data_IF_779503415210
#
_entry.id   IF_779503415210
#
_cell.length_a   1.000
_cell.length_b   1.000
_cell.length_c   1.000
_cell.angle_alpha   90.00
_cell.angle_beta   90.00
_cell.angle_gamma   90.00
#
_symmetry.space_group_name_H-M   'P 1'
#
loop_
_entity.id
_entity.type
_entity.pdbx_description
1 polymer ?
#
# COMPACT_ATOMS: atom_id res chain seq x y z
N UNK A 1 -69.83 1.53 4.32
CA UNK A 1 -68.67 1.79 4.14
C UNK A 1 -67.77 0.59 5.43
N UNK A 2 -66.37 -0.51 4.99
CA UNK A 2 -65.98 -0.92 5.77
C UNK A 2 -65.24 -1.14 4.09
N UNK A 3 -63.56 0.16 5.14
CA UNK A 3 -62.29 -0.42 4.39
C UNK A 3 -61.74 -1.34 5.59
N UNK A 4 -61.36 -2.25 4.15
CA UNK A 4 -60.29 -3.26 4.92
C UNK A 4 -58.90 -2.80 4.27
N UNK A 5 -58.83 -2.59 6.35
CA UNK A 5 -56.80 -2.03 6.02
C UNK A 5 -56.36 -3.89 5.99
N UNK A 6 -55.74 -4.17 4.72
CA UNK A 6 -54.50 -4.88 4.30
C UNK A 6 -53.84 -4.32 5.15
N UNK A 7 -52.96 -4.53 6.17
CA UNK A 7 -51.64 -4.72 6.85
C UNK A 7 -50.65 -5.69 5.92
N UNK A 8 -49.89 -5.01 5.07
CA UNK A 8 -49.09 -5.74 3.87
C UNK A 8 -48.10 -6.10 4.92
N UNK A 9 -48.00 -7.20 6.04
CA UNK A 9 -46.81 -7.72 6.50
C UNK A 9 -45.50 -7.73 5.64
N UNK A 10 -44.68 -7.31 5.62
CA UNK A 10 -43.69 -7.77 4.74
C UNK A 10 -43.05 -8.14 6.06
N UNK A 11 -42.79 -9.98 5.50
CA UNK A 11 -41.93 -10.37 5.91
C UNK A 11 -40.36 -10.13 5.93
N UNK A 12 -40.08 -10.24 7.30
CA UNK A 12 -38.55 -9.63 7.67
C UNK A 12 -37.27 -10.69 6.74
N UNK A 13 -36.88 -9.69 5.99
CA UNK A 13 -35.74 -10.66 5.40
C UNK A 13 -34.72 -11.20 6.13
N UNK A 14 -34.65 -12.61 4.85
CA UNK A 14 -34.08 -13.44 5.62
C UNK A 14 -32.40 -13.11 6.08
N UNK A 15 -31.27 -14.19 6.42
CA UNK A 15 -30.27 -13.56 6.52
C UNK A 15 -29.46 -13.77 4.80
N UNK A 16 -29.65 -14.50 4.25
CA UNK A 16 -29.41 -14.60 2.89
C UNK A 16 -29.10 -12.99 2.41
N UNK A 17 -30.87 -12.71 2.62
CA UNK A 17 -30.89 -11.22 1.65
C UNK A 17 -30.30 -9.78 2.06
N UNK A 18 -30.29 -10.04 3.30
CA UNK A 18 -29.36 -8.79 4.44
C UNK A 18 -27.91 -8.73 3.36
N UNK A 19 -27.90 -10.33 3.37
CA UNK A 19 -26.02 -10.05 2.75
C UNK A 19 -25.45 -9.82 1.68
N UNK A 20 -26.74 -10.53 1.07
CA UNK A 20 -26.95 -9.79 -0.56
C UNK A 20 -26.89 -8.43 -0.53
N UNK A 21 -27.93 -7.82 -0.07
CA UNK A 21 -28.05 -6.47 -0.17
C UNK A 21 -27.00 -5.93 0.08
N UNK A 22 -26.28 -6.05 1.50
CA UNK A 22 -25.25 -5.75 1.79
C UNK A 22 -23.92 -5.50 1.01
N UNK A 23 -23.86 -6.72 0.04
CA UNK A 23 -22.58 -6.82 -0.48
C UNK A 23 -22.69 -6.27 -1.96
N UNK A 24 -24.35 -6.02 -2.29
CA UNK A 24 -24.46 -4.76 -3.78
C UNK A 24 -24.26 -3.56 -2.92
N UNK A 25 -24.93 -3.29 -1.78
CA UNK A 25 -24.56 -1.86 -1.24
C UNK A 25 -22.75 -1.16 -1.09
N UNK A 26 -22.02 -2.02 -0.72
CA UNK A 26 -20.85 -2.37 -0.69
C UNK A 26 -20.07 -2.32 -2.71
N UNK A 27 -20.88 -3.07 -3.17
CA UNK A 27 -20.37 -2.50 -4.25
C UNK A 27 -20.61 -1.06 -4.92
N UNK A 28 -21.64 -0.84 -4.49
CA UNK A 28 -22.17 0.90 -4.60
C UNK A 28 -21.26 2.31 -3.93
N UNK A 29 -20.94 1.60 -2.85
CA UNK A 29 -19.70 1.91 -1.61
C UNK A 29 -21.00 2.88 -1.30
N UNK A 30 -22.07 2.36 -0.88
CA UNK A 30 -22.56 2.77 0.38
C UNK A 30 -22.66 2.22 1.53
N UNK A 31 -21.78 2.54 2.32
CA UNK A 31 -20.59 2.23 3.48
C UNK A 31 -21.90 2.03 4.60
N UNK A 32 -22.61 2.99 5.53
CA UNK A 32 -23.30 3.42 6.05
C UNK A 32 -24.75 2.16 5.79
N UNK A 33 -25.21 2.11 5.27
CA UNK A 33 -26.28 1.82 4.26
C UNK A 33 -26.07 -0.21 4.42
N UNK A 34 -24.94 -0.64 3.76
CA UNK A 34 -24.65 -2.03 3.99
C UNK A 34 -24.65 -2.25 5.59
N UNK A 35 -23.35 -1.11 6.47
CA UNK A 35 -23.35 -1.52 7.24
C UNK A 35 -24.74 -1.84 8.21
N UNK A 36 -25.16 -1.06 7.85
CA UNK A 36 -26.81 -1.10 8.43
C UNK A 36 -27.45 -3.03 8.33
N UNK A 37 -27.49 -3.12 7.06
CA UNK A 37 -27.77 -4.57 6.86
C UNK A 37 -27.04 -5.69 7.84
N UNK A 38 -25.89 -5.20 7.41
CA UNK A 38 -25.32 -6.21 8.20
C UNK A 38 -25.60 -6.70 9.83
N UNK A 39 -25.92 -5.39 10.18
CA UNK A 39 -25.82 -5.26 11.45
C UNK A 39 -27.29 -5.67 12.12
N UNK A 40 -28.15 -5.67 11.20
CA UNK A 40 -29.20 -6.21 11.25
C UNK A 40 -29.43 -8.17 11.11
N UNK A 41 -28.32 -8.29 9.74
CA UNK A 41 -28.56 -9.68 10.05
C UNK A 41 -27.31 -10.51 11.54
N UNK A 42 -26.15 -9.50 12.26
CA UNK A 42 -25.93 -10.05 13.32
C UNK A 42 -26.53 -10.44 14.76
N UNK A 43 -27.20 -9.24 14.18
CA UNK A 43 -28.34 -8.95 15.46
C UNK A 43 -29.29 -9.88 15.43
N UNK A 44 -30.41 -9.75 14.37
CA UNK A 44 -31.64 -11.00 14.40
C UNK A 44 -30.92 -12.80 14.12
N UNK A 45 -29.68 -13.18 13.38
CA UNK A 45 -29.10 -14.11 13.16
C UNK A 45 -28.28 -14.99 13.49
N UNK A 46 -27.89 -14.32 15.11
CA UNK A 46 -26.27 -14.96 15.86
C UNK A 46 -25.97 -16.30 15.24
N UNK A 47 -26.92 -17.09 14.86
CA UNK A 47 -26.44 -18.73 14.53
C UNK A 47 -25.85 -18.75 13.82
N UNK A 48 -26.50 -17.84 12.56
CA UNK A 48 -26.50 -18.19 10.98
C UNK A 48 -24.82 -18.73 10.57
N UNK A 49 -25.01 -19.32 9.65
CA UNK A 49 -23.33 -19.56 8.80
C UNK A 49 -23.09 -19.02 8.16
N UNK A 50 -23.54 -17.65 8.03
CA UNK A 50 -23.56 -16.22 7.38
C UNK A 50 -22.69 -15.07 8.34
N UNK A 51 -22.55 -15.47 9.68
CA UNK A 51 -22.57 -14.52 11.02
C UNK A 51 -21.23 -14.19 10.46
N UNK A 52 -20.11 -14.97 10.20
CA UNK A 52 -18.81 -14.25 10.36
C UNK A 52 -18.42 -13.93 8.63
N UNK A 53 -19.21 -14.26 8.00
CA UNK A 53 -19.06 -12.91 5.94
C UNK A 53 -19.55 -12.23 6.99
N UNK A 54 -20.56 -11.88 7.59
CA UNK A 54 -21.45 -10.24 7.59
C UNK A 54 -20.03 -9.67 8.52
N UNK A 55 -19.82 -10.32 9.55
CA UNK A 55 -18.63 -9.57 10.47
C UNK A 55 -17.45 -8.89 9.69
N UNK A 56 -17.51 -9.68 8.63
CA UNK A 56 -16.03 -9.55 8.01
C UNK A 56 -16.26 -8.19 6.89
N UNK A 57 -17.61 -8.29 6.53
CA UNK A 57 -17.61 -6.94 5.59
C UNK A 57 -18.39 -5.99 6.61
N UNK A 58 -18.75 -6.12 7.35
CA UNK A 58 -18.73 -5.12 8.65
C UNK A 58 -17.38 -4.44 9.03
N UNK A 59 -16.72 -5.26 9.13
CA UNK A 59 -15.06 -4.55 9.36
C UNK A 59 -14.63 -3.65 7.84
N UNK A 60 -15.11 -4.16 6.87
CA UNK A 60 -15.14 -3.46 5.69
C UNK A 60 -15.81 -2.23 5.62
N UNK A 61 -17.08 -2.25 5.54
CA UNK A 61 -17.99 -1.06 6.06
C UNK A 61 -16.87 0.15 6.94
N UNK A 62 -16.85 -0.13 7.87
CA UNK A 62 -16.05 0.43 9.09
C UNK A 62 -14.64 1.29 8.54
N UNK A 63 -14.12 0.62 7.96
CA UNK A 63 -12.72 0.62 7.23
C UNK A 63 -12.69 1.78 6.16
N UNK A 64 -13.99 2.08 5.84
CA UNK A 64 -14.17 2.82 4.59
C UNK A 64 -14.96 4.21 5.32
N UNK A 65 -14.84 4.39 6.34
CA UNK A 65 -16.00 5.31 7.38
C UNK A 65 -14.62 6.36 7.77
N UNK A 66 -14.97 7.70 7.83
CA UNK A 66 -13.72 8.32 8.83
C UNK A 66 -14.33 8.54 9.86
N UNK A 67 -13.31 7.75 10.61
CA UNK A 67 -13.22 8.47 12.05
C UNK A 67 -13.69 6.99 12.75
N UNK A 68 -14.40 6.02 12.25
CA UNK A 68 -14.53 4.63 12.50
C UNK A 68 -13.29 3.75 12.35
N UNK A 69 -12.44 3.88 12.12
CA UNK A 69 -11.36 3.00 12.58
C UNK A 69 -11.03 2.07 13.37
N UNK A 70 -11.41 2.41 14.70
CA UNK A 70 -11.51 1.76 15.93
C UNK A 70 -12.02 0.47 15.94
N UNK A 71 -13.24 0.88 15.36
CA UNK A 71 -14.55 0.37 15.57
C UNK A 71 -14.22 -1.05 14.72
N UNK A 72 -13.87 -0.75 13.46
CA UNK A 72 -13.23 -1.49 12.25
C UNK A 72 -11.97 -2.60 12.58
N UNK A 73 -10.61 -2.13 13.41
CA UNK A 73 -9.89 -2.91 14.17
C UNK A 73 -10.80 -3.81 15.13
N UNK A 74 -11.56 -3.84 15.88
CA UNK A 74 -12.53 -4.34 16.83
C UNK A 74 -13.02 -5.74 15.86
N UNK A 75 -13.83 -5.23 15.22
CA UNK A 75 -14.50 -5.79 13.96
C UNK A 75 -13.71 -7.48 13.68
N UNK A 76 -12.42 -6.36 13.49
CA UNK A 76 -11.85 -7.65 12.23
C UNK A 76 -10.80 -8.53 13.52
N UNK A 77 -10.98 -7.99 14.62
CA UNK A 77 -10.29 -8.95 15.73
C UNK A 77 -11.17 -9.98 16.08
N UNK A 78 -12.54 -9.78 16.27
CA UNK A 78 -13.33 -10.12 16.55
C UNK A 78 -13.86 -11.41 15.26
N UNK A 79 -14.05 -10.88 13.96
CA UNK A 79 -13.80 -11.94 12.93
C UNK A 79 -12.65 -12.86 12.91
N UNK A 80 -11.57 -12.84 13.18
CA UNK A 80 -10.15 -13.57 13.29
C UNK A 80 -10.27 -14.38 14.62
N UNK A 81 -11.15 -14.09 15.32
CA UNK A 81 -11.45 -15.19 16.65
C UNK A 81 -12.49 -16.40 16.24
N UNK A 82 -12.79 -16.03 15.21
CA UNK A 82 -13.98 -16.78 14.55
C UNK A 82 -13.54 -18.34 14.19
N UNK A 83 -14.22 -19.56 14.47
CA UNK A 83 -13.91 -20.95 14.44
C UNK A 83 -14.06 -21.06 12.70
N UNK A 84 -14.87 -20.24 12.39
CA UNK A 84 -15.24 -20.57 10.74
C UNK A 84 -15.38 -19.35 10.11
N UNK A 85 -14.24 -18.91 10.63
CA UNK A 85 -13.48 -17.72 9.70
C UNK A 85 -12.71 -18.35 8.64
N UNK A 86 -13.25 -17.75 7.03
CA UNK A 86 -11.86 -17.93 5.93
C UNK A 86 -10.45 -17.47 6.36
N UNK A 87 -9.64 -18.23 5.83
CA UNK A 87 -8.01 -18.11 6.36
C UNK A 87 -7.72 -17.08 5.11
N UNK A 88 -8.22 -16.69 4.07
CA UNK A 88 -7.71 -15.33 2.90
C UNK A 88 -8.16 -14.65 3.71
N UNK A 89 -9.55 -14.50 4.36
CA UNK A 89 -10.26 -13.12 4.76
C UNK A 89 -9.62 -13.03 6.22
N UNK A 90 -9.24 -13.64 6.96
CA UNK A 90 -8.12 -13.52 8.08
C UNK A 90 -6.96 -12.96 7.73
N UNK A 91 -6.01 -13.28 7.04
CA UNK A 91 -4.94 -12.51 6.39
C UNK A 91 -5.71 -11.03 6.05
N UNK A 92 -6.61 -11.01 5.32
CA UNK A 92 -7.09 -9.59 4.52
C UNK A 92 -7.20 -8.67 5.76
N UNK A 93 -7.98 -9.54 6.87
CA UNK A 93 -8.39 -8.46 8.09
C UNK A 93 -7.22 -8.28 9.12
N UNK A 94 -5.99 -9.42 9.11
CA UNK A 94 -5.03 -8.63 10.00
C UNK A 94 -3.89 -7.56 9.00
N UNK A 95 -4.13 -7.20 7.39
CA UNK A 95 -3.43 -6.11 6.80
C UNK A 95 -3.88 -5.03 6.77
N UNK A 96 -6.07 -5.16 7.20
CA UNK A 96 -6.05 -4.59 7.49
C UNK A 96 -6.48 -3.68 9.01
N UNK A 97 -5.99 -4.46 9.90
CA UNK A 97 -5.69 -3.63 11.14
C UNK A 97 -4.55 -3.35 11.12
N UNK A 98 -3.53 -3.63 10.45
CA UNK A 98 -2.20 -2.72 10.17
C UNK A 98 -2.34 -1.73 9.63
N UNK A 99 -3.46 -1.80 8.91
CA UNK A 99 -3.65 -0.39 8.08
C UNK A 99 -3.83 0.63 9.04
N UNK A 100 -5.17 0.45 9.59
CA UNK A 100 -5.51 1.53 10.31
C UNK A 100 -5.49 1.48 11.67
N UNK A 101 -4.31 0.68 12.22
CA UNK A 101 -3.82 1.18 13.29
C UNK A 101 -2.56 1.99 13.29
N UNK A 102 -1.69 2.03 11.68
CA UNK A 102 -1.04 3.06 11.47
C UNK A 102 -1.50 4.08 11.36
N UNK A 103 -2.40 4.38 10.95
CA UNK A 103 -2.64 5.72 10.51
C UNK A 103 -3.86 6.59 11.68
N UNK A 104 -4.07 5.29 12.38
CA UNK A 104 -4.75 5.48 14.24
C UNK A 104 -3.41 6.34 14.85
N UNK A 105 -2.09 6.06 15.22
CA UNK A 105 -0.70 5.86 15.39
C UNK A 105 -0.11 7.17 14.72
N UNK A 106 -0.56 7.64 13.39
CA UNK A 106 -0.04 9.14 12.78
C UNK A 106 -0.80 9.81 13.28
N UNK A 107 -2.20 9.64 13.66
CA UNK A 107 -3.09 10.29 14.31
C UNK A 107 -2.80 10.81 15.71
N UNK A 108 -1.60 10.40 16.27
CA UNK A 108 -0.78 11.17 17.62
C UNK A 108 -1.29 9.48 18.81
N UNK A 109 -1.85 8.43 18.12
CA UNK A 109 -2.77 7.40 18.66
C UNK A 109 -1.76 6.13 19.60
N UNK A 110 -0.64 6.76 20.13
CA UNK A 110 0.74 6.00 20.38
C UNK A 110 0.36 4.24 20.13
N UNK A 111 -0.80 4.21 21.39
CA UNK A 111 -0.98 2.77 21.81
C UNK A 111 -1.37 1.95 20.39
N UNK A 112 -1.91 2.20 19.13
CA UNK A 112 -1.95 1.54 18.43
C UNK A 112 -0.62 1.05 17.48
N UNK A 113 0.64 1.10 17.59
CA UNK A 113 1.96 0.96 17.59
C UNK A 113 1.75 -0.73 17.54
N UNK A 114 1.06 -0.99 18.64
CA UNK A 114 1.38 -2.21 19.37
C UNK A 114 0.77 -3.64 18.16
N UNK A 115 -0.19 -3.08 18.00
CA UNK A 115 -0.98 -3.98 16.85
C UNK A 115 -0.29 -4.14 15.71
N UNK A 116 0.87 -3.14 15.29
CA UNK A 116 1.80 -3.43 14.46
C UNK A 116 3.01 -4.12 14.76
N UNK A 117 3.75 -4.29 15.93
CA UNK A 117 5.02 -4.36 16.51
C UNK A 117 4.14 -6.38 16.84
N UNK A 118 2.64 -6.82 17.04
CA UNK A 118 2.06 -7.90 17.96
C UNK A 118 2.38 -8.70 16.40
N UNK A 119 1.73 -7.59 15.10
CA UNK A 119 2.16 -8.55 13.62
C UNK A 119 3.37 -8.65 13.07
N UNK A 120 4.38 -8.75 13.99
CA UNK A 120 5.69 -8.50 13.23
C UNK A 120 6.04 -10.50 14.08
N UNK A 121 4.84 -10.89 14.50
CA UNK A 121 5.30 -12.30 15.55
C UNK A 121 4.26 -12.98 14.76
N UNK A 122 3.23 -12.64 13.70
CA UNK A 122 2.64 -13.25 13.38
C UNK A 122 2.94 -14.87 11.89
N UNK A 123 2.14 -15.87 12.43
CA UNK A 123 2.72 -17.31 11.72
C UNK A 123 2.50 -17.04 10.32
N UNK A 124 1.58 -16.09 9.90
CA UNK A 124 1.02 -15.73 8.38
C UNK A 124 2.95 -14.77 8.10
N UNK A 125 3.07 -15.60 6.73
CA UNK A 125 4.43 -14.84 6.01
C UNK A 125 4.26 -13.39 5.92
N UNK A 126 3.24 -13.10 4.83
CA UNK A 126 2.56 -12.02 4.24
C UNK A 126 2.00 -10.82 5.30
N UNK A 127 1.28 -11.19 6.36
CA UNK A 127 1.22 -10.35 7.44
C UNK A 127 1.97 -9.99 8.07
N UNK A 128 3.25 -11.00 8.48
CA UNK A 128 4.52 -10.62 8.94
C UNK A 128 5.25 -9.45 8.39
N UNK A 129 5.53 -9.70 7.12
CA UNK A 129 5.93 -8.93 6.31
C UNK A 129 5.49 -7.20 5.93
N UNK A 130 4.28 -7.65 5.68
CA UNK A 130 3.64 -6.69 5.33
C UNK A 130 3.58 -4.95 6.77
N UNK A 131 3.42 -6.15 7.86
CA UNK A 131 3.99 -5.47 9.12
C UNK A 131 5.21 -4.40 9.38
N UNK A 132 6.39 -5.43 9.03
CA UNK A 132 7.38 -4.55 8.62
C UNK A 132 7.79 -3.64 7.86
N UNK A 133 7.41 -3.76 6.57
CA UNK A 133 7.42 -2.56 5.58
C UNK A 133 6.86 -1.49 6.24
N UNK A 134 5.34 -1.56 6.99
CA UNK A 134 4.37 -0.74 7.39
C UNK A 134 5.01 0.39 8.32
N UNK A 135 6.03 -0.45 9.39
CA UNK A 135 6.36 -0.54 10.21
C UNK A 135 7.46 1.17 9.88
N UNK A 136 8.40 0.74 8.77
CA UNK A 136 9.40 1.25 8.14
C UNK A 136 8.67 3.22 8.07
N UNK A 137 7.78 3.13 7.56
CA UNK A 137 7.09 4.21 7.07
C UNK A 137 6.96 5.46 8.82
N UNK A 138 6.82 4.53 9.70
CA UNK A 138 6.85 5.49 11.09
C UNK A 138 7.95 6.32 11.00
N UNK A 139 7.00 7.68 11.86
CA UNK A 139 8.39 8.76 12.26
C UNK A 139 9.37 8.82 13.26
N UNK A 140 8.66 7.73 14.35
CA UNK A 140 9.85 7.45 14.98
C UNK A 140 10.74 6.36 14.65
N UNK A 141 11.91 6.56 14.76
CA UNK A 141 12.88 5.66 14.13
C UNK A 141 13.48 4.47 15.27
N UNK A 142 12.94 4.91 16.43
CA UNK A 142 13.03 3.65 17.54
C UNK A 142 12.38 2.38 17.16
N UNK A 143 10.65 2.93 17.25
CA UNK A 143 9.61 2.32 16.48
C UNK A 143 9.91 1.62 15.17
N UNK A 144 10.26 2.66 13.93
CA UNK A 144 10.80 1.53 12.82
C UNK A 144 11.69 0.50 13.17
N UNK A 145 12.90 0.21 13.49
CA UNK A 145 13.43 -0.19 14.05
C UNK A 145 13.52 -1.80 14.63
N UNK A 146 12.58 -2.03 14.63
CA UNK A 146 11.54 -3.19 15.37
C UNK A 146 11.28 -4.11 14.40
N UNK A 147 10.80 -3.33 13.21
CA UNK A 147 10.93 -3.95 12.02
C UNK A 147 12.37 -4.62 11.14
N UNK A 148 13.47 -4.06 11.09
CA UNK A 148 14.89 -4.35 10.96
C UNK A 148 14.98 -5.96 10.86
N UNK A 149 14.61 -6.77 11.75
CA UNK A 149 14.99 -8.05 11.65
C UNK A 149 14.00 -9.12 10.49
N UNK A 150 12.82 -8.47 10.45
CA UNK A 150 12.00 -9.09 9.19
C UNK A 150 11.94 -8.72 8.32
N UNK A 151 12.53 -7.52 7.97
CA UNK A 151 13.16 -7.35 6.74
C UNK A 151 14.17 -7.50 6.00
N UNK A 152 15.44 -7.96 7.09
CA UNK A 152 16.52 -8.59 6.94
C UNK A 152 16.65 -10.28 6.10
N UNK A 153 15.30 -10.70 6.98
CA UNK A 153 14.64 -12.29 6.67
C UNK A 153 14.49 -11.99 5.44
N UNK A 154 13.31 -11.20 4.86
CA UNK A 154 12.87 -11.00 3.37
C UNK A 154 14.23 -10.55 2.43
N UNK A 155 14.80 -9.86 2.60
CA UNK A 155 16.14 -9.67 1.82
C UNK A 155 17.44 -11.01 1.52
N UNK A 156 17.38 -11.66 2.51
CA UNK A 156 17.89 -13.02 2.52
C UNK A 156 17.45 -14.31 2.09
N UNK A 157 16.16 -14.38 2.40
CA UNK A 157 15.42 -15.65 2.18
C UNK A 157 14.56 -15.43 0.92
N UNK A 158 13.46 -14.14 0.61
CA UNK A 158 12.91 -14.55 -0.77
C UNK A 158 13.57 -14.14 -2.03
N UNK A 159 13.03 -14.67 -3.00
CA UNK A 159 13.49 -14.71 -4.40
C UNK A 159 12.65 -13.36 -5.06
N UNK A 160 11.40 -13.59 -4.73
CA UNK A 160 10.58 -12.28 -4.97
C UNK A 160 11.35 -10.78 -5.41
N UNK A 161 12.15 -10.50 -6.36
CA UNK A 161 12.54 -9.50 -6.26
C UNK A 161 11.85 -8.06 -6.08
N UNK A 162 10.84 -7.81 -6.39
CA UNK A 162 9.73 -6.95 -6.18
C UNK A 162 9.57 -6.88 -4.50
N UNK A 163 9.21 -7.85 -3.96
CA UNK A 163 9.25 -7.70 -2.48
C UNK A 163 10.52 -7.61 -1.78
N UNK A 164 11.34 -7.85 -2.51
CA UNK A 164 13.24 -7.71 -1.89
C UNK A 164 13.40 -6.01 -1.80
N UNK A 165 13.21 -5.78 -3.33
CA UNK A 165 13.29 -4.11 -3.13
C UNK A 165 12.61 -3.58 -2.23
N UNK A 166 11.20 -3.41 -2.61
CA UNK A 166 10.15 -3.25 -0.92
C UNK A 166 11.28 -2.99 0.03
N UNK A 167 11.66 -4.17 0.32
CA UNK A 167 12.92 -4.23 1.86
C UNK A 167 13.80 -3.49 1.90
N UNK A 168 14.47 -3.47 0.72
CA UNK A 168 15.59 -2.47 0.53
C UNK A 168 15.48 -1.09 1.09
N UNK A 169 14.17 -1.02 0.54
CA UNK A 169 13.83 0.84 0.21
C UNK A 169 12.97 0.84 2.06
N UNK A 170 12.34 -0.22 2.19
CA UNK A 170 12.07 -0.48 3.80
C UNK A 170 13.55 0.11 4.96
N UNK A 171 14.52 -0.66 4.96
CA UNK A 171 15.54 -0.83 5.03
C UNK A 171 16.71 0.67 5.32
N UNK A 172 16.53 1.09 3.99
CA UNK A 172 17.07 2.30 3.67
C UNK A 172 16.26 3.38 4.52
N UNK A 173 14.93 3.84 4.47
CA UNK A 173 14.14 4.23 5.81
C UNK A 173 14.76 4.27 6.99
N UNK A 174 14.89 3.12 7.33
CA UNK A 174 15.07 3.12 8.84
C UNK A 174 16.80 3.67 9.06
N UNK A 175 17.21 2.82 8.73
CA UNK A 175 18.92 2.88 8.62
C UNK A 175 19.22 2.70 7.82
N UNK A 176 20.15 3.71 6.89
CA UNK A 176 20.58 3.92 5.66
C UNK A 176 21.40 3.13 5.49
N UNK A 177 22.61 2.93 6.58
CA UNK A 177 24.18 2.04 6.91
C UNK A 177 23.72 0.67 6.95
N UNK A 178 22.43 0.35 7.27
CA UNK A 178 22.34 -1.22 7.65
C UNK A 178 22.34 -1.99 6.20
N UNK A 179 22.41 -1.09 5.01
CA UNK A 179 22.64 -2.33 3.91
C UNK A 179 23.87 -2.40 3.69
N UNK A 180 25.24 -1.59 4.55
CA UNK A 180 26.76 -1.71 4.04
C UNK A 180 26.92 -3.84 4.15
N UNK A 181 26.10 -3.88 5.08
CA UNK A 181 26.55 -5.80 5.17
C UNK A 181 25.79 -7.17 4.55
N UNK A 182 24.39 -6.23 3.50
CA UNK A 182 23.93 -7.11 2.78
C UNK A 182 24.77 -7.18 1.94
N UNK A 183 25.29 -8.83 2.13
CA UNK A 183 25.80 -9.33 0.49
C UNK A 183 24.84 -9.44 -0.17
N UNK A 184 24.48 -8.73 -1.65
CA UNK A 184 23.80 -8.64 -2.52
C UNK A 184 24.50 -10.16 -2.92
N UNK A 185 23.62 -11.26 -2.46
CA UNK A 185 23.91 -12.58 -3.54
C UNK A 185 23.46 -12.38 -4.94
N UNK A 186 24.21 -11.85 -5.78
CA UNK A 186 24.70 -11.81 -7.06
C UNK A 186 23.87 -12.71 -7.96
N UNK A 187 22.07 -12.41 -7.57
CA UNK A 187 21.58 -13.02 -9.26
C UNK A 187 21.87 -11.89 -10.22
N UNK A 188 22.21 -13.07 -11.11
CA UNK A 188 22.35 -12.33 -12.36
C UNK A 188 21.39 -11.27 -12.89
N UNK A 189 21.44 -9.64 -12.62
CA UNK A 189 20.32 -8.95 -13.13
C UNK A 189 21.18 -7.68 -12.88
N UNK A 190 22.18 -7.27 -13.40
CA UNK A 190 22.76 -5.64 -13.46
C UNK A 190 21.32 -4.91 -13.38
N UNK A 191 22.02 -4.04 -12.70
CA UNK A 191 20.19 -3.32 -11.82
C UNK A 191 20.37 -2.59 -13.46
N UNK A 192 19.15 -1.80 -13.51
CA UNK A 192 19.11 -0.88 -14.58
C UNK A 192 19.24 0.55 -14.31
N UNK A 193 20.08 1.21 -14.48
CA UNK A 193 20.90 2.26 -14.70
C UNK A 193 19.70 3.33 -15.36
N UNK A 194 19.21 4.48 -14.59
CA UNK A 194 19.49 5.70 -15.03
C UNK A 194 20.51 6.33 -15.27
N UNK A 195 20.80 7.45 -16.57
CA UNK A 195 22.12 8.06 -17.18
C UNK A 195 21.68 9.00 -17.81
N UNK A 196 22.19 10.01 -16.93
CA UNK A 196 22.14 11.73 -17.47
C UNK A 196 23.42 12.13 -17.51
N UNK A 197 23.54 12.97 -19.09
CA UNK A 197 24.87 13.83 -18.80
C UNK A 197 24.29 15.18 -19.87
N UNK A 198 24.72 15.63 -19.73
CA UNK A 198 24.86 17.18 -20.35
C UNK A 198 26.13 17.52 -20.72
N UNK A 199 26.26 18.14 -22.09
CA UNK A 199 27.40 18.39 -22.89
C UNK A 199 27.11 20.02 -23.58
N UNK A 200 28.24 20.59 -23.19
CA UNK A 200 28.59 22.35 -23.57
C UNK A 200 28.37 21.73 -24.76
N UNK A 201 28.34 22.53 -25.78
CA UNK A 201 28.39 22.98 -27.20
C UNK A 201 29.87 22.80 -27.37
N UNK A 202 29.84 21.84 -28.58
CA UNK A 202 31.50 21.60 -29.24
C UNK A 202 32.61 20.62 -28.19
N UNK A 203 32.08 20.53 -26.53
CA UNK A 203 32.93 19.72 -25.91
C UNK A 203 33.08 18.14 -26.06
N UNK A 204 33.52 17.27 -26.10
CA UNK A 204 33.19 16.01 -26.44
C UNK A 204 33.15 15.12 -25.04
N UNK A 205 33.85 15.59 -23.70
CA UNK A 205 33.44 15.87 -22.21
C UNK A 205 32.37 16.02 -21.68
N UNK A 206 31.18 15.63 -20.99
CA UNK A 206 30.03 16.00 -20.16
C UNK A 206 30.49 16.88 -19.04
N UNK A 207 30.19 18.15 -19.22
CA UNK A 207 29.89 18.79 -18.13
C UNK A 207 29.51 18.70 -16.83
N UNK A 208 28.06 17.70 -16.90
CA UNK A 208 27.40 16.87 -16.01
C UNK A 208 27.31 15.81 -16.15
N UNK A 209 27.13 14.79 -15.35
CA UNK A 209 27.00 13.23 -15.64
C UNK A 209 26.59 12.57 -13.97
N UNK A 210 24.98 12.19 -13.62
CA UNK A 210 24.81 11.15 -13.27
C UNK A 210 24.39 9.77 -13.26
N UNK A 211 24.57 8.93 -12.93
CA UNK A 211 23.93 7.75 -12.74
C UNK A 211 23.37 7.48 -11.44
N UNK A 212 21.89 6.90 -11.75
CA UNK A 212 21.39 6.60 -10.69
C UNK A 212 20.64 5.06 -11.30
N UNK A 213 20.37 3.96 -10.15
CA UNK A 213 19.41 2.71 -10.13
C UNK A 213 18.16 2.88 -10.75
N UNK A 214 17.68 2.82 -11.55
CA UNK A 214 15.81 2.72 -12.07
C UNK A 214 15.45 2.93 -10.86
N UNK A 215 15.45 1.99 -10.24
CA UNK A 215 14.43 2.11 -8.82
C UNK A 215 14.47 2.75 -7.98
N UNK A 216 15.47 3.95 -7.88
CA UNK A 216 15.69 5.63 -7.18
C UNK A 216 15.77 6.01 -8.37
N UNK A 217 14.82 6.26 -9.41
CA UNK A 217 14.59 7.57 -10.70
C UNK A 217 13.25 8.28 -9.71
N UNK A 218 12.52 7.40 -9.61
CA UNK A 218 11.23 8.47 -9.13
C UNK A 218 11.28 9.23 -7.94
N UNK A 219 12.13 8.38 -7.10
CA UNK A 219 12.31 8.93 -5.78
C UNK A 219 12.89 10.47 -6.16
N UNK A 220 14.13 10.35 -6.82
CA UNK A 220 14.94 11.63 -7.29
C UNK A 220 14.07 12.89 -8.24
N UNK A 221 13.32 12.41 -9.06
CA UNK A 221 11.89 13.67 -9.37
C UNK A 221 10.97 13.77 -8.57
N UNK A 222 10.76 12.80 -7.95
CA UNK A 222 9.42 13.35 -6.88
C UNK A 222 10.05 14.57 -5.79
N UNK A 223 11.65 14.41 -5.62
CA UNK A 223 12.32 15.51 -5.03
C UNK A 223 12.36 17.07 -5.63
N UNK A 224 12.26 17.06 -6.65
CA UNK A 224 12.08 18.21 -7.41
C UNK A 224 10.90 19.02 -6.93
N UNK A 225 10.81 20.24 -6.54
CA UNK A 225 9.74 21.12 -6.39
C UNK A 225 8.92 21.09 -7.38
N UNK A 226 7.68 21.40 -7.07
CA UNK A 226 6.84 21.06 -8.37
C UNK A 226 6.69 22.62 -8.98
N UNK A 227 7.09 23.85 -8.66
CA UNK A 227 7.16 25.47 -9.29
C UNK A 227 8.67 24.64 -10.39
N UNK A 228 9.37 24.15 -10.18
CA UNK A 228 10.65 23.40 -11.04
C UNK A 228 10.02 22.56 -12.52
N UNK A 229 9.35 21.64 -11.63
CA UNK A 229 8.60 21.09 -12.82
C UNK A 229 7.62 21.60 -13.40
N UNK A 230 7.08 22.59 -13.29
CA UNK A 230 6.33 23.33 -14.32
C UNK A 230 6.75 24.13 -14.95
N UNK A 231 7.75 24.61 -14.68
CA UNK A 231 8.69 25.94 -15.73
C UNK A 231 9.29 24.63 -16.76
N UNK A 232 9.91 23.11 -16.39
CA UNK A 232 10.01 22.45 -17.75
C UNK A 232 8.88 22.22 -18.31
N UNK A 233 7.66 22.29 -18.12
CA UNK A 233 6.61 21.26 -18.69
C UNK A 233 6.43 22.62 -19.71
N UNK A 234 6.23 23.79 -19.27
CA UNK A 234 6.46 24.96 -19.66
C UNK A 234 7.33 25.11 -20.99
N UNK A 235 8.65 24.54 -21.08
CA UNK A 235 9.48 24.54 -21.84
C UNK A 235 9.22 23.50 -22.97
N UNK A 236 8.34 22.49 -22.74
CA UNK A 236 7.75 21.13 -23.31
C UNK A 236 8.41 19.59 -22.77
N UNK A 237 9.00 19.83 -21.72
CA UNK A 237 9.55 18.80 -21.11
C UNK A 237 8.95 17.99 -20.12
N UNK A 238 7.86 17.44 -20.12
CA UNK A 238 7.00 16.54 -19.05
C UNK A 238 8.17 15.23 -18.74
N UNK A 239 8.40 15.86 -17.66
CA UNK A 239 9.19 14.47 -16.79
C UNK A 239 8.60 13.09 -16.68
N UNK A 240 7.03 13.10 -16.47
CA UNK A 240 6.80 11.73 -15.82
C UNK A 240 6.52 11.25 -17.42
N UNK A 241 6.27 12.02 -18.93
CA UNK A 241 5.88 11.19 -19.53
C UNK A 241 7.43 10.77 -19.99
N UNK A 242 8.92 11.56 -19.90
CA UNK A 242 10.04 11.46 -20.37
C UNK A 242 10.15 9.77 -19.39
N UNK A 243 9.91 9.59 -19.02
CA UNK A 243 10.44 8.43 -17.77
C UNK A 243 9.21 7.30 -18.44
N UNK A 244 8.02 7.39 -18.88
CA UNK A 244 7.32 6.68 -19.19
C UNK A 244 8.08 6.26 -20.77
N UNK A 245 8.16 7.03 -21.58
CA UNK A 245 9.00 7.11 -22.98
C UNK A 245 10.16 5.96 -22.86
N UNK A 246 11.59 5.88 -21.74
CA UNK A 246 12.21 5.74 -21.29
C UNK A 246 12.04 4.27 -21.53
N UNK A 247 10.89 3.70 -20.28
CA UNK A 247 11.03 2.49 -19.90
C UNK A 247 10.04 1.39 -21.06
N UNK A 248 9.37 2.00 -22.12
CA UNK A 248 8.55 1.34 -23.47
C UNK A 248 9.78 0.73 -24.11
N UNK A 249 10.57 2.16 -24.81
CA UNK A 249 11.77 1.47 -25.54
C UNK A 249 12.90 1.08 -25.02
N UNK A 250 12.98 -0.37 -25.23
CA UNK A 250 14.50 -0.96 -25.10
C UNK A 250 15.49 -0.11 -25.69
N UNK A 251 16.60 0.45 -24.80
CA UNK A 251 17.99 1.69 -25.66
C UNK A 251 17.84 2.55 -26.29
N UNK A 252 16.65 2.93 -26.03
CA UNK A 252 16.76 4.67 -26.58
C UNK A 252 17.50 5.37 -25.80
N UNK A 253 18.03 6.72 -26.49
CA UNK A 253 18.71 7.83 -25.82
C UNK A 253 17.78 9.00 -25.94
N UNK A 254 17.53 9.33 -25.32
CA UNK A 254 16.25 10.56 -25.43
C UNK A 254 17.57 11.64 -25.41
N UNK A 255 17.79 12.49 -26.50
CA UNK A 255 18.14 13.77 -27.06
C UNK A 255 17.92 14.93 -26.61
N UNK A 256 17.63 15.69 -25.74
CA UNK A 256 17.21 17.31 -25.93
C UNK A 256 18.29 18.31 -26.03
N UNK A 257 18.08 19.02 -27.27
CA UNK A 257 18.75 20.45 -27.55
C UNK A 257 18.48 21.26 -27.41
N UNK A 258 19.36 22.50 -26.37
CA UNK A 258 19.19 23.28 -26.02
C UNK A 258 20.15 24.01 -26.67
N UNK A 259 19.95 25.98 -26.96
CA UNK A 259 20.55 26.40 -27.46
C UNK A 259 21.72 26.10 -27.54
N UNK A 260 22.72 26.11 -26.28
CA UNK A 260 24.20 25.80 -25.73
C UNK A 260 24.43 24.79 -25.32
N UNK A 261 23.58 23.43 -25.18
CA UNK A 261 23.31 22.02 -24.35
C UNK A 261 22.75 21.21 -24.92
N UNK A 262 23.63 20.01 -24.89
CA UNK A 262 23.09 18.85 -25.54
C UNK A 262 22.95 17.39 -23.78
N UNK A 263 21.51 17.90 -23.98
CA UNK A 263 21.31 16.41 -22.67
C UNK A 263 21.32 15.15 -23.02
N UNK A 264 21.52 14.51 -22.68
CA UNK A 264 21.01 12.79 -23.09
C UNK A 264 20.80 11.89 -21.60
N UNK A 265 19.74 11.54 -22.01
CA UNK A 265 19.22 10.41 -20.88
C UNK A 265 18.85 9.46 -21.68
N UNK A 266 19.46 7.97 -20.90
CA UNK A 266 18.99 6.33 -21.18
C UNK A 266 19.23 6.09 -20.04
N UNK A 267 18.75 4.07 -20.27
CA UNK A 267 18.66 3.45 -19.10
C UNK A 267 19.77 2.26 -20.05
N UNK A 268 20.46 1.64 -18.65
CA UNK A 268 21.54 0.64 -19.53
C UNK A 268 21.39 -0.67 -18.55
#
# INVERSE_FOLDING_TARGET
MAFSFLQAYAQAPSDKELLQEAKILIFDKKWEQAQQKLDDLLVRYSDSPLYSQALFYKGKCLSEQEGEERKAIEVYKQYKGRKDADKNLIQESEIKIIDLSFDLYEQGRTSYIDEIEQSLRSRDKAVRYYAAIKLSKVSDKSTARKGLPVLKDILEREKDTELRDLAKLAVLRIDPDALENIQDHEYETRPRMLCIRIYDRGEEEASFSLNIPWALADLALSSIPEEDKQKMRDEGYDLDDIMKELTKIKGNILEIKGEDSLIKIWIE
#
